data_IF_610469069403
#
_entry.id   IF_610469069403
#
_cell.length_a   1.000
_cell.length_b   1.000
_cell.length_c   1.000
_cell.angle_alpha   90.00
_cell.angle_beta   90.00
_cell.angle_gamma   90.00
#
_symmetry.space_group_name_H-M   'P 1'
#
loop_
_entity.id
_entity.type
_entity.pdbx_description
1 polymer ?
#
# COMPACT_ATOMS: atom_id res chain seq x y z
N UNK A 1 -35.29 2.31 -9.09
CA UNK A 1 -34.10 2.87 -10.74
C UNK A 1 -33.03 2.63 -9.64
N UNK A 2 -32.81 1.80 -8.78
CA UNK A 2 -31.02 1.97 -8.08
C UNK A 2 -30.70 0.53 -8.52
N UNK A 3 -31.19 -0.44 -8.68
CA UNK A 3 -30.98 -1.99 -8.80
C UNK A 3 -30.54 -2.63 -10.60
N UNK A 4 -29.88 -1.49 -11.15
CA UNK A 4 -29.29 -2.28 -12.29
C UNK A 4 -27.80 -2.16 -12.83
N UNK A 5 -27.07 -1.14 -11.82
CA UNK A 5 -25.62 -0.69 -12.50
C UNK A 5 -25.15 -1.59 -11.16
N UNK A 6 -25.49 -1.97 -10.22
CA UNK A 6 -24.48 -3.12 -9.42
C UNK A 6 -23.86 -4.03 -9.83
N UNK A 7 -24.74 -4.48 -11.16
CA UNK A 7 -24.15 -6.23 -12.07
C UNK A 7 -23.04 -6.07 -12.39
N UNK A 8 -22.17 -4.52 -12.59
CA UNK A 8 -20.58 -4.46 -13.22
C UNK A 8 -20.12 -4.24 -12.63
N UNK A 9 -19.96 -3.70 -11.07
CA UNK A 9 -18.30 -3.48 -10.34
C UNK A 9 -18.73 -5.23 -9.21
N UNK A 10 -17.63 -5.73 -9.81
CA UNK A 10 -16.99 -6.68 -9.12
C UNK A 10 -16.13 -5.85 -8.42
N UNK A 11 -16.02 -5.51 -7.12
CA UNK A 11 -15.27 -5.85 -5.97
C UNK A 11 -14.28 -7.03 -5.82
N UNK A 12 -13.58 -7.07 -7.10
CA UNK A 12 -12.06 -7.69 -6.73
C UNK A 12 -11.25 -7.62 -5.73
N UNK A 13 -10.84 -8.37 -4.80
CA UNK A 13 -9.85 -8.04 -3.75
C UNK A 13 -8.58 -8.30 -4.68
N UNK A 14 -7.49 -7.15 -4.46
CA UNK A 14 -6.60 -7.07 -4.77
C UNK A 14 -5.69 -7.15 -3.54
N UNK A 15 -4.41 -8.14 -3.40
CA UNK A 15 -3.78 -8.50 -2.35
C UNK A 15 -2.82 -7.40 -1.92
N UNK A 16 -2.17 -6.68 -2.99
CA UNK A 16 -1.25 -5.73 -2.56
C UNK A 16 -1.66 -3.96 -3.48
N UNK A 17 -1.88 -3.39 -3.04
CA UNK A 17 -2.26 -1.46 -3.59
C UNK A 17 -1.05 -0.77 -3.62
N UNK A 18 -1.18 0.12 -4.58
CA UNK A 18 0.34 0.99 -4.74
C UNK A 18 -1.09 2.18 -5.15
N UNK A 19 -0.27 3.57 -4.10
CA UNK A 19 -0.89 4.44 -4.39
C UNK A 19 -0.30 6.03 -4.68
N UNK A 20 -0.47 6.75 -5.50
CA UNK A 20 0.59 8.18 -5.51
C UNK A 20 -0.42 9.23 -5.07
N UNK A 21 0.17 10.14 -4.44
CA UNK A 21 -0.03 11.44 -4.46
C UNK A 21 0.73 12.54 -4.11
N UNK A 22 0.65 13.67 -4.42
CA UNK A 22 1.58 14.61 -4.00
C UNK A 22 2.98 14.28 -3.47
N UNK A 23 2.53 14.57 -1.55
CA UNK A 23 3.08 13.93 -0.46
C UNK A 23 3.15 12.42 -0.45
N UNK A 24 1.97 11.67 -0.34
CA UNK A 24 1.94 10.99 -0.20
C UNK A 24 1.41 10.39 1.19
N UNK A 25 0.59 11.53 2.59
CA UNK A 25 -0.12 11.62 3.46
C UNK A 25 -1.49 11.30 3.68
N UNK A 26 -1.98 12.35 2.71
CA UNK A 26 -3.62 12.30 2.40
C UNK A 26 -4.19 11.05 2.23
N UNK A 27 -3.39 10.59 1.40
CA UNK A 27 -4.21 9.35 0.80
C UNK A 27 -3.76 8.05 1.52
N UNK A 28 -2.69 7.72 2.21
CA UNK A 28 -2.53 7.19 3.29
C UNK A 28 -2.91 7.08 4.32
N UNK A 29 -3.15 8.23 4.79
CA UNK A 29 -4.28 8.32 6.48
C UNK A 29 -6.00 7.75 5.48
N UNK A 30 -5.99 8.05 4.39
CA UNK A 30 -7.49 8.02 4.13
C UNK A 30 -7.76 6.95 3.77
N UNK A 31 -6.69 6.17 3.09
CA UNK A 31 -6.60 4.53 3.14
C UNK A 31 -6.60 3.45 4.13
N UNK A 32 -5.66 4.30 5.54
CA UNK A 32 -5.82 3.65 6.89
C UNK A 32 -6.77 3.70 7.38
N UNK A 33 -8.24 4.22 6.74
CA UNK A 33 -9.51 4.13 7.38
C UNK A 33 -10.84 2.99 7.40
N UNK A 34 -9.72 2.06 5.86
CA UNK A 34 -10.45 0.92 5.70
C UNK A 34 -10.02 -0.52 6.48
N UNK A 35 -10.79 -1.01 7.28
CA UNK A 35 -10.74 -2.18 8.53
C UNK A 35 -9.54 -3.03 7.95
N UNK A 36 -9.49 -3.30 6.61
CA UNK A 36 -8.51 -4.58 6.17
C UNK A 36 -6.67 -3.71 5.37
N UNK A 37 -7.18 -2.64 5.08
CA UNK A 37 -5.99 -1.83 5.14
C UNK A 37 -4.73 -1.23 5.86
N UNK A 38 -3.90 -1.72 5.69
CA UNK A 38 -2.40 -1.36 6.45
C UNK A 38 -1.61 -0.65 5.01
N UNK A 39 -1.44 0.33 5.01
CA UNK A 39 -0.97 0.95 4.15
C UNK A 39 -0.03 1.84 4.63
N UNK A 40 1.88 1.39 3.73
CA UNK A 40 2.56 2.15 4.42
C UNK A 40 3.33 3.32 3.16
N UNK A 41 3.35 4.67 3.87
CA UNK A 41 4.16 5.78 2.86
C UNK A 41 5.77 5.33 2.90
N UNK A 42 6.03 4.83 1.85
CA UNK A 42 7.27 4.61 1.33
C UNK A 42 8.37 5.92 0.25
N UNK A 43 9.10 6.42 0.99
CA UNK A 43 10.40 7.05 -0.08
C UNK A 43 11.87 6.43 -0.73
N UNK A 44 11.77 5.14 0.31
CA UNK A 44 12.87 4.01 -0.32
C UNK A 44 12.61 2.91 0.09
N UNK A 45 13.48 1.95 -0.17
CA UNK A 45 13.51 0.91 -1.03
C UNK A 45 13.37 0.15 0.85
N UNK A 46 13.89 0.38 1.59
CA UNK A 46 14.65 -0.41 3.28
C UNK A 46 13.20 0.61 3.55
N UNK A 47 12.36 1.65 3.80
CA UNK A 47 11.20 1.23 4.38
C UNK A 47 10.24 0.63 3.80
N UNK A 48 9.97 0.44 2.19
CA UNK A 48 8.69 -0.68 1.86
C UNK A 48 9.31 -2.41 2.06
N UNK A 49 10.68 -2.48 2.49
CA UNK A 49 10.15 -3.95 2.99
C UNK A 49 10.60 -3.72 4.39
N UNK A 50 10.56 -3.12 5.47
CA UNK A 50 10.29 -2.89 6.62
C UNK A 50 8.80 -2.95 6.54
N UNK A 51 8.14 -2.02 5.76
CA UNK A 51 6.60 -2.14 6.07
C UNK A 51 5.95 -3.65 5.74
N UNK A 52 6.89 -4.00 4.82
CA UNK A 52 6.25 -5.78 4.47
C UNK A 52 6.26 -6.80 5.68
N UNK A 53 7.86 -6.67 6.39
CA UNK A 53 8.67 -7.64 7.06
C UNK A 53 7.70 -7.45 8.59
N UNK A 54 7.54 -6.23 8.55
CA UNK A 54 7.12 -6.12 10.23
C UNK A 54 5.39 -5.53 10.50
N UNK A 55 5.18 -4.93 9.31
CA UNK A 55 3.70 -4.47 9.46
C UNK A 55 2.90 -5.07 8.83
N UNK A 56 3.00 -5.82 7.93
CA UNK A 56 2.83 -6.91 6.62
C UNK A 56 1.66 -5.60 5.95
N UNK A 57 2.08 -4.73 5.76
CA UNK A 57 1.69 -3.89 5.01
C UNK A 57 0.99 -3.92 3.57
N UNK A 58 -0.21 -4.50 3.38
CA UNK A 58 -1.04 -4.74 2.12
C UNK A 58 -1.41 -3.35 1.03
N UNK A 59 -0.96 -2.30 1.73
CA UNK A 59 -1.04 -1.00 0.41
C UNK A 59 0.33 -0.13 0.65
N UNK A 60 0.74 0.25 -0.47
CA UNK A 60 2.09 1.56 -0.56
C UNK A 60 1.37 2.67 -0.92
N UNK A 61 1.73 4.12 -0.34
CA UNK A 61 1.60 5.28 -0.79
C UNK A 61 3.19 5.53 -1.04
N UNK A 62 3.02 6.43 -2.24
CA UNK A 62 4.60 7.11 -2.74
C UNK A 62 3.99 8.26 -2.60
N UNK A 63 4.66 9.44 -2.34
CA UNK A 63 5.21 10.73 -2.34
C UNK A 63 5.72 11.25 -3.68
N UNK A 64 5.03 11.52 -4.52
CA UNK A 64 5.01 12.13 -6.00
C UNK A 64 6.31 13.00 -6.36
N UNK A 65 5.93 14.28 -5.46
CA UNK A 65 6.62 15.12 -5.60
C UNK A 65 8.35 14.94 -5.00
N UNK A 66 8.45 13.98 -4.34
CA UNK A 66 9.55 14.05 -3.23
C UNK A 66 10.68 12.47 -3.56
N UNK A 67 10.04 11.76 -4.42
CA UNK A 67 10.44 10.66 -5.28
C UNK A 67 10.98 10.73 -6.91
N UNK A 68 11.77 10.40 -7.96
CA UNK A 68 12.09 10.38 -9.07
C UNK A 68 10.96 8.86 -9.38
N UNK A 69 10.78 8.48 -10.70
CA UNK A 69 10.28 7.62 -11.50
C UNK A 69 11.30 5.84 -11.13
N UNK A 70 12.39 6.17 -11.37
CA UNK A 70 13.53 5.02 -10.85
C UNK A 70 13.26 4.70 -9.63
N UNK A 71 13.47 5.55 -8.52
CA UNK A 71 13.64 5.00 -7.30
C UNK A 71 11.82 4.52 -6.99
N UNK A 72 11.13 5.08 -7.22
CA UNK A 72 9.52 4.34 -7.32
C UNK A 72 9.09 3.38 -7.91
N UNK A 73 10.27 2.99 -9.22
CA UNK A 73 10.20 1.67 -9.33
C UNK A 73 10.63 0.71 -8.20
N UNK A 74 11.67 0.87 -7.59
CA UNK A 74 12.91 -0.03 -6.70
C UNK A 74 11.60 0.27 -5.69
N UNK A 75 10.99 1.05 -5.42
CA UNK A 75 10.35 1.17 -3.99
C UNK A 75 9.22 0.37 -3.74
N UNK A 76 8.36 -0.13 -5.27
CA UNK A 76 7.32 -0.89 -5.59
C UNK A 76 7.62 -2.62 -5.68
N UNK A 77 8.88 -2.20 -6.48
CA UNK A 77 9.46 -3.92 -6.45
C UNK A 77 9.86 -4.94 -5.09
N UNK A 78 10.21 -3.43 -4.47
CA UNK A 78 10.44 -4.43 -2.99
C UNK A 78 9.41 -4.18 -2.48
N UNK A 79 8.36 -3.87 -2.19
CA UNK A 79 7.08 -3.74 -1.51
C UNK A 79 6.92 -4.99 -2.01
N UNK A 80 6.59 -5.30 -3.55
CA UNK A 80 5.32 -6.47 -3.36
C UNK A 80 5.65 -8.15 -3.88
N UNK A 81 7.89 -7.71 -3.59
CA UNK A 81 8.57 -8.64 -3.52
C UNK A 81 9.12 -9.49 -1.99
N UNK A 82 8.90 -8.69 -0.88
CA UNK A 82 8.89 -8.65 0.56
C UNK A 82 7.74 -9.69 1.13
N UNK A 83 8.61 -10.90 1.64
CA UNK A 83 7.10 -11.29 2.38
C UNK A 83 7.40 -10.77 3.83
N UNK A 84 5.99 -11.45 4.43
CA UNK A 84 6.06 -11.28 5.85
C UNK A 84 6.56 -12.03 7.10
N UNK A 85 7.38 -11.33 8.13
CA UNK A 85 8.02 -11.69 8.63
C UNK A 85 7.12 -12.88 9.82
N UNK A 86 6.43 -12.40 10.35
CA UNK A 86 5.60 -12.84 11.43
C UNK A 86 6.01 -12.88 12.12
N UNK A 87 6.43 -13.97 13.28
CA UNK A 87 6.85 -13.91 14.63
C UNK A 87 6.11 -13.10 15.81
N UNK A 88 7.27 -12.32 16.40
CA UNK A 88 6.66 -11.03 17.36
C UNK A 88 5.77 -9.88 16.31
N UNK A 89 5.98 -10.17 14.93
CA UNK A 89 4.93 -8.75 14.13
C UNK A 89 3.39 -9.04 14.26
N UNK A 90 3.43 -10.28 14.35
CA UNK A 90 1.91 -10.45 14.37
C UNK A 90 1.26 -9.89 15.60
N UNK A 91 1.82 -10.05 16.84
CA UNK A 91 1.01 -9.41 17.83
C UNK A 91 1.19 -7.69 18.10
N UNK A 92 1.10 -7.24 16.72
CA UNK A 92 0.95 -5.58 17.27
C UNK A 92 -0.35 -5.24 16.04
#
# INVERSE_FOLDING_TARGET
MQNLYSSFYKKEKCEKIVLICGSGNGIQMSANKHKDIRCALCWSTEIAELARLHNNANALALPARFINEKDAIKIVEVFLKTPFEGGRHKKR
#
